data_IF_382889924330
#
_entry.id   IF_382889924330
#
_cell.length_a   1.000
_cell.length_b   1.000
_cell.length_c   1.000
_cell.angle_alpha   90.00
_cell.angle_beta   90.00
_cell.angle_gamma   90.00
#
_symmetry.space_group_name_H-M   'P 1'
#
loop_
_entity.id
_entity.type
_entity.pdbx_description
1 polymer ?
#
# COMPACT_ATOMS: atom_id res chain seq x y z
N UNK A 1 7.52 -16.30 4.89
CA UNK A 1 6.27 -15.92 4.19
C UNK A 1 5.32 -14.74 5.29
N UNK A 2 4.68 -13.86 4.69
CA UNK A 2 4.03 -13.21 5.62
C UNK A 2 2.69 -12.47 4.76
N UNK A 3 1.12 -12.21 5.44
CA UNK A 3 0.33 -12.53 5.68
C UNK A 3 -0.35 -11.16 6.83
N UNK A 4 -1.58 -10.72 6.42
CA UNK A 4 -2.17 -10.25 7.45
C UNK A 4 -3.75 -11.60 8.12
N UNK A 5 -4.31 -11.27 9.12
CA UNK A 5 -5.06 -11.87 9.85
C UNK A 5 -6.50 -11.28 9.61
N UNK A 6 -6.61 -10.56 8.80
CA UNK A 6 -8.26 -9.79 8.25
C UNK A 6 -8.77 -9.56 9.74
N UNK A 7 -8.50 -9.92 10.69
CA UNK A 7 -9.33 -9.66 11.94
C UNK A 7 -8.49 -8.98 13.10
N UNK A 8 -7.95 -7.47 12.81
CA UNK A 8 -6.95 -7.14 13.78
C UNK A 8 -5.96 -6.55 13.26
N UNK A 9 -5.58 -6.31 11.75
CA UNK A 9 -4.37 -5.54 11.15
C UNK A 9 -3.15 -6.05 11.57
N UNK A 10 -2.73 -7.09 12.22
CA UNK A 10 -1.85 -7.71 12.70
C UNK A 10 -0.93 -8.62 11.55
N UNK A 11 0.42 -8.53 11.74
CA UNK A 11 1.01 -9.34 10.46
C UNK A 11 1.90 -10.25 11.41
N UNK A 12 1.45 -11.21 10.21
CA UNK A 12 1.95 -12.69 10.52
C UNK A 12 3.12 -13.26 10.05
N UNK A 13 4.04 -13.45 10.05
CA UNK A 13 5.31 -14.10 9.71
C UNK A 13 5.68 -15.54 10.31
N UNK A 14 6.34 -16.18 9.19
CA UNK A 14 6.55 -17.70 8.90
C UNK A 14 8.04 -17.82 8.31
N UNK A 15 8.95 -18.71 9.27
CA UNK A 15 10.06 -18.82 8.54
C UNK A 15 10.03 -20.37 8.09
N UNK A 16 9.42 -21.37 8.48
CA UNK A 16 9.01 -22.69 8.47
C UNK A 16 8.55 -22.94 6.91
N UNK A 17 7.83 -22.11 5.86
CA UNK A 17 7.26 -22.35 5.16
C UNK A 17 5.58 -22.07 5.33
N UNK A 18 5.45 -21.64 6.31
CA UNK A 18 4.29 -21.36 6.61
C UNK A 18 3.25 -23.06 7.65
N UNK A 19 4.11 -23.46 8.40
CA UNK A 19 3.83 -24.39 9.40
C UNK A 19 3.81 -24.02 10.64
N UNK A 20 4.79 -22.95 10.97
CA UNK A 20 3.93 -21.98 12.33
C UNK A 20 4.31 -20.42 11.49
N UNK A 21 3.19 -19.95 12.30
CA UNK A 21 2.86 -17.98 12.56
C UNK A 21 3.25 -17.10 13.43
N UNK A 22 4.03 -16.35 13.02
CA UNK A 22 4.31 -15.43 14.68
C UNK A 22 3.69 -14.06 14.32
N UNK A 23 3.00 -13.33 15.50
CA UNK A 23 2.75 -11.89 15.18
C UNK A 23 3.87 -11.46 15.16
N UNK A 24 4.45 -9.89 13.91
CA UNK A 24 5.60 -9.37 14.13
C UNK A 24 4.81 -7.90 14.00
N UNK A 25 5.83 -6.98 14.56
CA UNK A 25 5.56 -5.54 14.80
C UNK A 25 4.79 -5.23 15.31
N UNK A 26 3.89 -3.84 15.25
CA UNK A 26 2.95 -2.95 15.46
C UNK A 26 1.91 -3.40 14.55
N UNK A 27 0.47 -3.57 15.17
CA UNK A 27 -0.53 -3.45 14.61
C UNK A 27 -0.65 -2.29 13.30
N UNK A 28 -1.02 -2.48 12.19
CA UNK A 28 -1.60 -1.30 11.20
C UNK A 28 -2.79 -0.91 11.83
N UNK A 29 -2.94 0.54 11.84
CA UNK A 29 -4.27 0.83 12.05
C UNK A 29 -5.07 0.83 11.04
N UNK A 30 -5.07 0.50 9.52
CA UNK A 30 -5.98 -0.07 8.75
C UNK A 30 -6.37 -0.76 7.91
N UNK A 31 -6.82 -1.55 7.35
CA UNK A 31 -7.75 -2.80 7.18
C UNK A 31 -6.94 -2.63 5.63
N UNK A 32 -6.37 -4.19 5.27
CA UNK A 32 -4.88 -4.14 4.84
C UNK A 32 -6.15 -4.89 3.48
N UNK A 33 -5.98 -4.46 2.30
CA UNK A 33 -5.81 -5.17 1.61
C UNK A 33 -5.30 -5.57 0.52
N UNK A 34 -3.91 -6.12 0.54
CA UNK A 34 -2.93 -6.30 0.10
C UNK A 34 -1.66 -6.13 0.55
N UNK A 35 -0.59 -6.76 1.11
CA UNK A 35 0.61 -6.95 1.59
C UNK A 35 1.50 -7.99 0.33
N UNK A 36 2.50 -7.48 0.26
CA UNK A 36 3.99 -8.35 -1.27
C UNK A 36 5.29 -7.71 -0.27
N UNK A 37 6.17 -8.64 -0.21
CA UNK A 37 7.47 -8.54 0.07
C UNK A 37 8.27 -9.09 -1.05
N UNK A 38 9.03 -8.12 -1.48
CA UNK A 38 10.33 -8.41 -2.57
C UNK A 38 11.09 -9.54 -2.56
N UNK A 39 11.63 -9.38 -1.03
CA UNK A 39 12.70 -10.07 -0.60
C UNK A 39 11.96 -10.22 1.44
N UNK A 40 13.30 -11.07 1.89
CA UNK A 40 12.88 -11.60 3.86
C UNK A 40 12.74 -9.98 4.40
N UNK A 41 13.38 -8.82 3.83
CA UNK A 41 13.44 -7.60 4.48
C UNK A 41 12.51 -6.26 3.76
N UNK A 42 12.08 -6.83 2.67
CA UNK A 42 11.82 -5.42 1.86
C UNK A 42 10.15 -5.75 1.59
N UNK A 43 9.34 -4.56 2.06
CA UNK A 43 7.91 -4.88 1.37
C UNK A 43 7.27 -3.76 1.28
N UNK A 44 5.85 -4.01 1.10
CA UNK A 44 4.55 -3.24 0.87
C UNK A 44 3.19 -3.68 1.26
N UNK A 45 2.64 -2.53 1.52
CA UNK A 45 1.64 -3.18 2.11
C UNK A 45 -0.04 -2.11 1.52
N UNK A 46 -0.69 -2.26 0.97
CA UNK A 46 -1.51 -1.39 0.63
C UNK A 46 -3.18 -1.63 1.57
N UNK A 47 -4.01 -0.70 1.58
CA UNK A 47 -5.70 -0.64 2.18
C UNK A 47 -6.22 0.11 2.29
N UNK A 48 -7.17 0.17 3.37
CA UNK A 48 -8.02 1.53 3.51
C UNK A 48 -8.50 1.72 5.49
N UNK A 49 -9.09 2.78 5.39
CA UNK A 49 -10.03 2.65 6.70
C UNK A 49 -11.04 3.00 6.71
N UNK A 50 -12.10 3.42 7.88
CA UNK A 50 -13.04 4.23 7.49
C UNK A 50 -12.92 5.72 7.72
N UNK A 51 -11.54 5.96 8.13
CA UNK A 51 -10.96 7.62 8.36
C UNK A 51 -10.14 7.87 7.21
N UNK A 52 -9.44 6.87 6.08
CA UNK A 52 -8.34 6.92 4.83
C UNK A 52 -9.05 6.41 3.92
N UNK A 53 -9.53 6.89 3.03
CA UNK A 53 -9.50 5.57 2.02
C UNK A 53 -9.04 5.13 0.89
N UNK A 54 -7.29 5.26 0.74
CA UNK A 54 -6.09 4.59 0.98
C UNK A 54 -5.32 4.65 2.08
N UNK A 55 -4.54 3.58 1.72
CA UNK A 55 -3.11 3.65 2.55
C UNK A 55 -2.04 3.43 1.84
N UNK A 56 -0.69 3.16 2.20
CA UNK A 56 0.47 2.58 1.22
C UNK A 56 1.50 2.88 2.69
N UNK A 57 1.82 2.07 3.03
CA UNK A 57 3.25 1.56 3.94
C UNK A 57 4.11 0.56 3.44
N UNK A 58 5.22 0.98 3.72
CA UNK A 58 6.80 0.31 3.26
C UNK A 58 7.62 -0.16 4.25
N UNK A 59 8.01 -1.55 4.47
CA UNK A 59 8.99 -1.99 5.78
C UNK A 59 10.32 -2.21 4.68
N UNK A 60 11.56 -2.18 5.48
CA UNK A 60 12.85 -2.67 4.91
C UNK A 60 13.13 -3.47 6.01
N UNK A 61 12.42 -3.95 7.48
CA UNK A 61 13.03 -4.60 8.42
C UNK A 61 12.41 -6.06 8.64
N UNK A 62 11.73 -6.31 7.43
CA UNK A 62 11.13 -7.49 7.39
C UNK A 62 9.49 -7.46 7.99
N UNK A 63 8.93 -6.17 8.56
CA UNK A 63 7.67 -6.23 8.70
C UNK A 63 7.62 -5.89 10.32
N UNK A 64 8.36 -5.52 10.84
CA UNK A 64 9.23 -5.16 12.18
C UNK A 64 8.35 -3.69 12.33
N UNK A 65 9.03 -2.99 11.32
CA UNK A 65 8.16 -1.02 11.47
C UNK A 65 7.77 -1.09 9.61
N UNK A 66 7.21 -0.08 9.86
CA UNK A 66 6.60 0.27 8.46
C UNK A 66 6.38 1.81 8.47
N UNK A 67 6.53 2.69 7.74
CA UNK A 67 6.52 3.97 7.10
C UNK A 67 5.77 3.76 5.92
N UNK A 68 5.05 5.09 6.21
CA UNK A 68 3.71 5.92 5.13
C UNK A 68 4.35 6.23 3.99
N UNK A 69 4.42 5.23 3.03
CA UNK A 69 4.83 5.93 1.55
C UNK A 69 4.25 7.30 1.12
N UNK A 70 3.09 7.48 1.48
CA UNK A 70 2.02 8.29 0.69
C UNK A 70 2.07 9.73 1.78
N UNK A 71 3.44 9.94 2.22
CA UNK A 71 3.35 10.83 3.35
C UNK A 71 4.09 12.11 2.31
N UNK A 72 4.98 12.18 1.19
CA UNK A 72 5.16 12.98 0.40
C UNK A 72 4.54 14.06 -0.74
N UNK A 73 4.24 14.77 -0.98
CA UNK A 73 3.36 15.10 -2.54
C UNK A 73 4.06 14.29 -3.62
N UNK A 74 5.53 13.98 -3.95
CA UNK A 74 5.95 13.07 -5.10
C UNK A 74 5.43 11.76 -5.02
N UNK A 75 5.66 11.00 -4.14
CA UNK A 75 4.59 10.02 -4.09
C UNK A 75 3.45 9.82 -4.18
N UNK A 76 2.46 10.69 -3.62
CA UNK A 76 1.19 10.79 -3.92
C UNK A 76 1.16 11.07 -5.21
N UNK A 77 1.60 11.95 -5.93
CA UNK A 77 1.42 12.04 -7.44
C UNK A 77 1.87 11.04 -8.24
N UNK A 78 2.83 10.49 -7.59
CA UNK A 78 3.40 8.84 -8.54
C UNK A 78 2.14 7.97 -8.37
N UNK A 79 1.31 7.22 -7.31
CA UNK A 79 0.64 6.40 -6.84
C UNK A 79 -0.91 7.04 -7.16
N UNK A 80 -1.40 8.21 -6.82
CA UNK A 80 -2.69 8.71 -7.14
C UNK A 80 -2.78 9.49 -7.92
N UNK A 81 -4.21 9.93 -8.13
CA UNK A 81 -4.78 10.73 -9.65
C UNK A 81 -5.20 12.29 -9.13
N UNK A 82 -4.04 12.85 -8.60
CA UNK A 82 -3.74 13.69 -7.54
C UNK A 82 -4.27 15.03 -8.30
N UNK A 83 -3.90 15.28 -10.16
CA UNK A 83 -3.78 16.45 -10.59
C UNK A 83 -5.16 16.17 -11.23
N UNK A 84 -5.70 15.23 -10.80
CA UNK A 84 -7.44 15.35 -11.63
C UNK A 84 -8.16 15.95 -10.45
N UNK A 85 -8.25 15.79 -9.36
CA UNK A 85 -8.73 16.74 -8.43
C UNK A 85 -8.34 18.49 -7.91
N UNK A 86 -8.90 18.97 -7.76
CA UNK A 86 -9.14 20.40 -7.08
C UNK A 86 -8.55 20.56 -5.70
N UNK A 87 -8.60 19.21 -4.83
CA UNK A 87 -7.94 19.53 -3.48
C UNK A 87 -8.28 17.67 -3.14
N UNK A 88 -7.03 18.01 -2.03
CA UNK A 88 -7.30 16.45 -1.19
C UNK A 88 -8.24 16.04 -0.75
N UNK A 89 -9.39 16.58 -0.55
CA UNK A 89 -10.73 16.26 -0.03
C UNK A 89 -11.44 15.91 -1.07
N UNK A 90 -12.01 16.04 -2.37
CA UNK A 90 -11.96 15.89 -3.05
C UNK A 90 -11.38 14.46 -3.80
N UNK A 91 -10.06 13.99 -3.89
CA UNK A 91 -9.71 13.34 -3.82
C UNK A 91 -10.08 12.16 -2.99
N UNK A 92 -10.04 12.38 -1.36
CA UNK A 92 -10.47 11.61 -1.17
C UNK A 92 -11.98 10.84 -1.09
N UNK A 93 -12.90 11.56 -0.93
CA UNK A 93 -14.81 11.46 -1.63
C UNK A 93 -14.59 10.66 -2.91
N UNK A 94 -13.78 10.17 -3.41
CA UNK A 94 -13.37 10.25 -5.19
C UNK A 94 -13.05 8.54 -4.64
N UNK A 95 -11.92 8.04 -4.25
CA UNK A 95 -11.50 7.03 -4.10
C UNK A 95 -12.39 5.36 -4.04
N UNK A 96 -12.54 4.62 -4.12
CA UNK A 96 -13.17 3.50 -3.96
C UNK A 96 -12.37 2.78 -3.69
N UNK A 97 -11.23 2.51 -4.03
CA UNK A 97 -10.08 0.99 -3.61
C UNK A 97 -8.65 1.47 -4.04
N UNK A 98 -7.95 0.58 -3.17
CA UNK A 98 -6.27 1.13 -3.18
C UNK A 98 -6.25 -1.00 -3.58
N UNK A 99 -5.27 -1.33 -4.56
CA UNK A 99 -5.25 -2.41 -4.40
C UNK A 99 -3.64 -2.72 -5.02
N UNK A 100 -3.02 -4.27 -4.89
CA UNK A 100 -2.18 -4.34 -5.45
C UNK A 100 -2.09 -5.82 -5.79
N UNK A 101 -1.39 -5.78 -6.96
CA UNK A 101 -1.62 -7.32 -7.77
C UNK A 101 0.30 -7.24 -7.56
N UNK A 102 1.00 -8.59 -7.53
CA UNK A 102 2.15 -8.92 -7.41
C UNK A 102 2.14 -9.37 -9.06
N UNK A 103 3.56 -8.80 -10.07
CA UNK A 103 3.96 -9.08 -11.22
C UNK A 103 4.97 -10.02 -10.99
N UNK A 104 6.30 -9.74 -10.57
CA UNK A 104 7.56 -11.02 -10.05
C UNK A 104 7.96 -10.13 -8.90
N UNK A 105 8.86 -10.92 -8.73
CA UNK A 105 9.57 -10.95 -7.41
C UNK A 105 9.85 -9.46 -6.93
N UNK A 106 10.31 -8.61 -8.00
CA UNK A 106 10.80 -7.22 -8.10
C UNK A 106 9.73 -6.10 -8.17
N UNK A 107 8.51 -6.80 -8.74
CA UNK A 107 7.63 -5.34 -9.41
C UNK A 107 5.85 -5.93 -8.66
N UNK A 108 5.34 -5.07 -8.38
CA UNK A 108 3.91 -5.28 -8.07
C UNK A 108 3.17 -3.84 -9.04
N UNK A 109 2.10 -4.07 -9.24
CA UNK A 109 0.89 -2.91 -9.70
C UNK A 109 0.32 -2.55 -8.64
N UNK A 110 0.38 -1.10 -8.25
CA UNK A 110 -0.22 -0.27 -7.52
C UNK A 110 -2.01 -0.16 -8.51
N UNK A 111 -2.96 -0.64 -8.22
CA UNK A 111 -4.06 0.55 -8.75
C UNK A 111 -5.01 0.74 -7.99
N UNK A 112 -5.67 2.34 -8.12
CA UNK A 112 -6.55 2.73 -7.01
C UNK A 112 -7.56 3.45 -8.37
N UNK A 113 -8.73 3.03 -7.95
CA UNK A 113 -9.88 3.30 -8.67
C UNK A 113 -10.53 4.49 -7.85
N UNK A 114 -11.47 5.30 -8.52
CA UNK A 114 -12.28 6.45 -8.52
C UNK A 114 -12.84 6.90 -9.44
N UNK A 115 -13.79 7.83 -8.63
CA UNK A 115 -14.45 8.74 -9.27
C UNK A 115 -14.33 9.77 -10.45
N UNK A 116 -14.01 9.97 -11.61
CA UNK A 116 -13.28 11.25 -12.05
C UNK A 116 -14.05 12.30 -11.61
N UNK A 117 -13.33 13.29 -11.44
CA UNK A 117 -14.04 14.39 -11.28
C UNK A 117 -14.68 15.45 -12.41
N UNK A 118 -13.64 15.40 -13.71
CA UNK A 118 -14.53 15.60 -14.59
C UNK A 118 -15.58 15.20 -15.33
N UNK A 119 -15.77 13.79 -15.39
CA UNK A 119 -16.48 13.10 -16.17
C UNK A 119 -17.75 12.27 -15.44
N UNK A 120 -17.47 12.44 -13.98
CA UNK A 120 -18.25 11.22 -12.83
C UNK A 120 -18.03 9.77 -13.12
N UNK A 121 -17.79 9.27 -14.10
CA UNK A 121 -16.96 7.90 -14.77
C UNK A 121 -15.91 7.07 -13.53
N UNK A 122 -16.07 6.05 -13.44
CA UNK A 122 -15.04 5.22 -12.65
C UNK A 122 -13.84 5.21 -13.65
N UNK A 123 -12.83 5.48 -12.99
CA UNK A 123 -11.63 5.55 -13.39
C UNK A 123 -10.82 4.50 -12.59
N UNK A 124 -8.93 4.22 -13.41
CA UNK A 124 -8.24 3.51 -12.51
C UNK A 124 -7.08 4.22 -13.27
N UNK A 125 -6.04 4.32 -12.02
CA UNK A 125 -4.76 4.89 -12.02
C UNK A 125 -4.01 3.77 -12.18
N UNK A 126 -3.02 2.62 -12.56
CA UNK A 126 -2.16 2.05 -12.53
C UNK A 126 -0.54 2.50 -12.41
N UNK A 127 0.30 2.00 -11.68
CA UNK A 127 1.51 2.49 -11.08
C UNK A 127 2.33 0.73 -11.10
N UNK A 128 3.47 0.91 -11.68
CA UNK A 128 4.55 -0.38 -11.37
C UNK A 128 5.29 0.55 -10.09
N UNK A 129 5.16 -0.33 -9.07
CA UNK A 129 6.11 -0.21 -7.71
C UNK A 129 7.34 -1.32 -7.50
N UNK A 130 8.10 -0.56 -8.00
CA UNK A 130 9.84 -1.76 -7.75
C UNK A 130 9.99 -1.45 -6.47
N UNK A 131 11.19 -2.44 -6.30
CA UNK A 131 11.75 -2.62 -5.03
C UNK A 131 12.48 -1.33 -4.70
N UNK A 132 13.07 -0.54 -5.89
CA UNK A 132 13.62 0.87 -5.62
C UNK A 132 13.01 1.89 -5.41
N UNK A 133 11.63 1.58 -5.94
CA UNK A 133 10.54 2.93 -4.96
C UNK A 133 10.93 2.94 -4.04
N UNK A 134 11.36 1.76 -3.00
CA UNK A 134 11.09 1.41 -1.34
C UNK A 134 12.38 2.35 -0.87
N UNK A 135 13.76 2.28 -1.64
CA UNK A 135 14.80 3.08 -1.18
C UNK A 135 14.50 4.99 -1.16
N UNK A 136 14.31 5.14 -2.25
CA UNK A 136 13.95 6.65 -2.31
C UNK A 136 13.12 7.62 -1.05
N UNK A 137 12.37 6.45 -0.63
CA UNK A 137 11.77 7.23 0.69
C UNK A 137 11.98 7.53 1.78
N UNK A 138 13.66 6.78 2.12
CA UNK A 138 14.49 7.16 2.99
C UNK A 138 15.39 8.63 2.92
N UNK A 139 15.49 8.72 2.06
CA UNK A 139 16.39 10.24 1.48
C UNK A 139 15.39 11.60 1.88
N UNK A 140 14.47 11.95 2.20
CA UNK A 140 13.55 13.05 2.51
C UNK A 140 13.07 12.77 3.61
#
# INVERSE_FOLDING_TARGET
AVCDAGAGNEIYQTTDGGKTWESIGDSLEFDISAIFFFDSQNGVVVGSSESFPYFMSVTRDGGLTWSNYLSSKTEKQRCLPVSNFPTEASLNDSVRAISMRPINKDTAYISVTYISYSGQLEAQKQTVFSRSDLEIAAKN
#
